data_IF_081401142991
#
_entry.id   IF_081401142991
#
_cell.length_a   1.000
_cell.length_b   1.000
_cell.length_c   1.000
_cell.angle_alpha   90.00
_cell.angle_beta   90.00
_cell.angle_gamma   90.00
#
_symmetry.space_group_name_H-M   'P 1'
#
loop_
_entity.id
_entity.type
_entity.pdbx_description
1 polymer ?
#
# COMPACT_ATOMS: atom_id res chain seq x y z
N UNK A 1 62.91 8.66 141.34
CA UNK A 1 61.50 8.58 141.22
C UNK A 1 60.31 8.68 140.00
N UNK A 2 59.41 7.71 139.44
CA UNK A 2 58.53 8.30 138.31
C UNK A 2 59.75 8.30 137.46
N UNK A 3 59.25 7.29 136.35
CA UNK A 3 58.74 6.86 135.22
C UNK A 3 57.38 6.24 134.34
N UNK A 4 57.10 6.42 133.32
CA UNK A 4 57.22 6.36 132.14
C UNK A 4 56.37 6.76 131.41
N UNK A 5 56.91 6.76 129.64
CA UNK A 5 56.24 6.18 128.47
C UNK A 5 56.56 7.06 126.98
N UNK A 6 57.13 6.89 126.61
CA UNK A 6 57.23 5.84 125.32
C UNK A 6 56.34 6.25 124.21
N UNK A 7 56.65 6.67 122.76
CA UNK A 7 56.39 6.27 121.48
C UNK A 7 57.55 6.44 120.59
N UNK A 8 57.04 5.92 119.49
CA UNK A 8 58.27 6.13 118.13
C UNK A 8 58.32 6.61 117.01
N UNK A 9 59.42 6.57 115.97
CA UNK A 9 59.63 6.85 115.15
C UNK A 9 58.77 6.61 113.62
N UNK A 10 58.84 7.30 113.04
CA UNK A 10 58.80 7.04 111.57
C UNK A 10 58.62 7.91 110.26
N UNK A 11 59.04 7.86 109.79
CA UNK A 11 58.64 8.38 108.24
C UNK A 11 57.70 8.27 107.40
N UNK A 12 57.29 9.17 106.58
CA UNK A 12 56.03 8.57 105.34
C UNK A 12 56.17 9.49 103.80
N UNK A 13 57.08 8.51 102.73
CA UNK A 13 56.39 9.35 101.77
C UNK A 13 55.69 9.24 101.02
N UNK A 14 55.06 10.33 100.43
CA UNK A 14 53.57 10.03 99.52
C UNK A 14 53.32 8.50 98.25
N UNK A 15 52.47 8.11 98.03
CA UNK A 15 52.49 7.59 96.89
C UNK A 15 51.72 8.06 95.58
N UNK A 16 52.43 8.73 94.42
CA UNK A 16 51.33 9.68 93.56
C UNK A 16 52.17 9.69 92.25
N UNK A 17 52.80 9.23 91.62
CA UNK A 17 54.29 9.43 91.20
C UNK A 17 53.91 8.75 89.61
N UNK A 18 52.84 7.24 89.62
CA UNK A 18 53.45 6.31 89.07
C UNK A 18 51.94 6.19 87.85
N UNK A 19 50.69 6.14 88.54
CA UNK A 19 49.45 6.12 87.98
C UNK A 19 49.51 6.90 86.69
N UNK A 20 50.20 8.37 86.52
CA UNK A 20 50.10 9.15 85.58
C UNK A 20 50.83 9.41 84.27
N UNK A 21 52.20 8.34 84.67
CA UNK A 21 53.11 8.06 83.28
C UNK A 21 52.20 7.04 82.67
N UNK A 22 51.80 6.18 82.66
CA UNK A 22 51.19 4.76 81.95
C UNK A 22 49.49 5.75 81.16
N UNK A 23 49.05 6.27 81.51
CA UNK A 23 47.95 7.09 80.45
C UNK A 23 48.30 7.98 79.51
N UNK A 24 49.51 8.65 79.63
CA UNK A 24 50.02 9.73 78.33
C UNK A 24 51.05 8.81 77.64
N UNK A 25 50.96 7.59 77.79
CA UNK A 25 51.53 6.75 76.19
C UNK A 25 50.38 5.98 75.59
N UNK A 26 49.65 5.63 76.11
CA UNK A 26 48.36 4.95 75.73
C UNK A 26 47.39 6.09 74.98
N UNK A 27 47.20 7.44 74.84
CA UNK A 27 46.66 8.88 74.67
C UNK A 27 47.23 9.30 73.51
N UNK A 28 48.79 9.29 73.41
CA UNK A 28 49.56 9.12 72.01
C UNK A 28 49.21 8.42 71.05
N UNK A 29 49.30 6.97 71.72
CA UNK A 29 48.82 5.60 70.45
C UNK A 29 47.71 6.25 69.33
N UNK A 30 46.63 6.28 70.56
CA UNK A 30 45.64 6.41 69.85
C UNK A 30 45.04 7.75 68.69
N UNK A 31 46.07 8.74 69.40
CA UNK A 31 45.63 9.93 68.31
C UNK A 31 46.46 9.92 66.99
N UNK A 32 47.48 9.23 66.89
CA UNK A 32 48.51 9.04 65.98
C UNK A 32 47.82 8.61 65.03
N UNK A 33 46.97 7.30 65.66
CA UNK A 33 46.49 6.12 64.06
C UNK A 33 45.08 6.77 63.91
N UNK A 34 44.19 7.71 64.45
CA UNK A 34 43.22 8.63 63.82
C UNK A 34 43.88 9.90 62.98
N UNK A 35 44.73 10.38 63.33
CA UNK A 35 45.64 11.14 62.22
C UNK A 35 45.92 10.39 61.52
N UNK A 36 46.51 9.53 60.95
CA UNK A 36 47.30 8.83 59.76
C UNK A 36 45.40 8.35 59.25
N UNK A 37 44.72 8.05 59.68
CA UNK A 37 43.26 7.73 58.89
C UNK A 37 42.98 8.73 58.42
N UNK A 38 42.75 10.04 59.13
CA UNK A 38 42.52 11.33 58.49
C UNK A 38 43.51 12.00 57.33
N UNK A 39 44.52 11.81 57.57
CA UNK A 39 45.44 11.98 56.70
C UNK A 39 44.90 11.34 55.13
N UNK A 40 44.65 9.70 55.26
CA UNK A 40 43.97 8.88 54.10
C UNK A 40 43.35 9.36 53.72
N UNK A 41 42.29 9.37 54.96
CA UNK A 41 41.32 10.14 53.69
C UNK A 41 41.37 11.64 53.45
N UNK A 42 41.73 12.06 53.50
CA UNK A 42 42.00 13.52 53.17
C UNK A 42 43.16 13.50 51.83
N UNK A 43 43.92 12.38 51.83
CA UNK A 43 44.92 12.01 50.71
C UNK A 43 44.03 11.32 49.56
N UNK A 44 42.99 10.69 49.96
CA UNK A 44 41.91 10.04 49.26
C UNK A 44 41.12 11.20 48.53
N UNK A 45 40.83 11.64 49.14
CA UNK A 45 39.74 13.32 48.70
C UNK A 45 40.36 13.48 47.63
N UNK A 46 41.79 14.19 47.93
CA UNK A 46 42.47 15.22 47.65
C UNK A 46 43.28 14.70 45.87
N UNK A 47 43.15 12.86 45.53
CA UNK A 47 43.56 12.61 44.90
C UNK A 47 42.22 12.62 43.77
N UNK A 48 41.06 12.03 44.63
CA UNK A 48 39.78 12.00 43.64
C UNK A 48 39.59 13.45 43.51
N UNK A 49 39.57 14.59 44.05
CA UNK A 49 39.22 15.99 43.55
C UNK A 49 40.12 16.40 42.25
N UNK A 50 41.37 15.72 42.27
CA UNK A 50 42.65 16.47 41.59
C UNK A 50 42.36 15.54 40.56
N UNK A 51 41.85 14.79 40.30
CA UNK A 51 41.17 13.71 38.82
C UNK A 51 40.34 14.95 38.40
N UNK A 52 41.10 15.45 37.10
CA UNK A 52 39.97 16.56 36.24
C UNK A 52 38.65 15.33 35.77
N UNK A 53 37.31 16.43 36.16
CA UNK A 53 35.97 15.50 35.60
C UNK A 53 35.95 15.02 34.35
N UNK A 54 36.74 13.65 34.09
CA UNK A 54 36.76 13.00 32.94
C UNK A 54 35.71 11.71 33.57
N UNK A 55 34.69 11.89 33.90
CA UNK A 55 33.63 10.80 34.13
C UNK A 55 33.29 10.20 32.19
N UNK A 56 33.88 9.00 31.92
CA UNK A 56 33.62 8.98 30.98
C UNK A 56 31.76 8.84 30.43
N UNK A 57 31.59 9.28 29.41
CA UNK A 57 30.10 9.28 29.32
C UNK A 57 29.36 7.94 28.64
N UNK A 58 30.41 6.64 28.95
CA UNK A 58 29.88 5.51 28.74
C UNK A 58 29.41 4.29 30.07
N UNK A 59 30.09 5.19 31.38
CA UNK A 59 29.45 4.24 32.88
C UNK A 59 28.51 4.25 33.19
N UNK A 60 27.31 5.64 32.75
CA UNK A 60 25.99 5.57 33.72
C UNK A 60 24.99 4.21 32.39
N UNK A 61 25.72 4.26 31.19
CA UNK A 61 24.29 3.08 30.11
C UNK A 61 24.95 2.00 30.87
N UNK A 62 25.60 1.12 31.43
CA UNK A 62 25.63 -0.26 31.79
C UNK A 62 25.05 -0.11 33.00
N UNK A 63 25.29 0.67 34.08
CA UNK A 63 24.68 0.63 35.49
C UNK A 63 22.85 0.32 35.19
N UNK A 64 22.60 1.40 34.00
CA UNK A 64 20.99 1.62 34.14
C UNK A 64 20.35 0.59 33.25
N UNK A 65 21.12 -0.77 33.22
CA UNK A 65 20.38 -1.87 32.86
C UNK A 65 20.08 -2.86 33.74
N UNK A 66 20.84 -2.73 34.87
CA UNK A 66 20.55 -3.87 35.89
C UNK A 66 19.63 -2.97 36.81
N UNK A 67 18.27 -3.62 36.29
CA UNK A 67 16.99 -3.15 37.48
C UNK A 67 16.90 -2.68 38.67
N UNK A 68 17.97 -3.63 39.90
CA UNK A 68 17.64 -3.28 41.46
C UNK A 68 18.49 -2.42 41.11
N UNK A 69 19.75 -1.18 40.07
CA UNK A 69 19.78 -0.16 40.64
C UNK A 69 19.30 0.92 40.01
N UNK A 70 18.29 0.74 38.92
CA UNK A 70 17.25 2.04 38.31
C UNK A 70 16.68 2.62 39.67
N UNK A 71 16.44 2.08 40.76
CA UNK A 71 15.23 2.46 41.64
C UNK A 71 15.98 3.71 42.66
N UNK A 72 17.92 3.14 43.02
CA UNK A 72 18.40 3.92 43.73
C UNK A 72 18.98 5.46 43.34
N UNK A 73 19.06 5.47 41.63
CA UNK A 73 19.89 6.55 41.06
C UNK A 73 18.80 7.53 40.12
N UNK A 74 18.36 8.45 40.70
CA UNK A 74 17.29 9.64 39.87
C UNK A 74 18.03 10.06 38.62
N UNK A 75 19.09 9.71 38.16
CA UNK A 75 19.58 9.65 36.83
C UNK A 75 19.34 8.73 35.91
N UNK A 76 18.77 7.58 35.72
CA UNK A 76 18.17 6.24 35.39
C UNK A 76 17.00 6.37 35.19
N UNK A 77 16.19 7.95 35.24
CA UNK A 77 14.73 7.63 35.05
C UNK A 77 14.39 8.23 33.83
N UNK A 78 15.55 9.21 33.32
CA UNK A 78 15.34 9.82 31.82
C UNK A 78 15.35 9.18 30.62
N UNK A 79 15.17 7.45 30.96
CA UNK A 79 14.86 6.86 29.41
C UNK A 79 13.64 6.05 29.65
N UNK A 80 13.31 6.30 30.85
CA UNK A 80 11.37 5.44 30.62
C UNK A 80 10.68 6.96 30.51
N UNK A 81 10.87 6.93 29.39
CA UNK A 81 9.22 7.72 28.99
C UNK A 81 8.09 7.16 28.70
N UNK A 82 7.16 7.28 28.44
CA UNK A 82 6.14 6.33 28.30
C UNK A 82 6.03 5.76 27.20
N UNK A 83 5.54 4.30 27.66
CA UNK A 83 5.64 3.57 26.32
C UNK A 83 5.58 3.95 25.08
N UNK A 84 6.61 4.28 24.17
CA UNK A 84 6.57 4.56 23.02
C UNK A 84 6.11 3.88 22.30
N UNK A 85 4.87 4.51 21.81
CA UNK A 85 4.57 3.08 20.67
C UNK A 85 5.60 3.08 19.32
N UNK A 86 6.24 2.07 19.01
CA UNK A 86 7.23 1.14 18.62
C UNK A 86 6.60 2.35 17.28
N UNK A 87 7.67 2.94 16.81
CA UNK A 87 6.84 3.91 15.42
C UNK A 87 8.16 3.55 14.20
N UNK A 88 7.76 3.37 12.77
CA UNK A 88 8.43 3.03 11.88
C UNK A 88 8.54 4.64 11.08
N UNK A 89 9.56 4.28 10.11
CA UNK A 89 10.01 5.75 9.39
C UNK A 89 9.21 4.77 7.74
N UNK A 90 8.25 5.41 8.11
CA UNK A 90 7.42 4.24 6.60
C UNK A 90 5.59 5.21 6.71
N UNK A 91 5.56 5.54 5.29
CA UNK A 91 4.28 6.25 5.32
C UNK A 91 3.27 4.76 4.50
N UNK A 92 2.55 4.62 5.77
CA UNK A 92 1.77 3.58 5.41
C UNK A 92 0.68 4.27 4.26
N UNK A 93 -0.30 5.65 5.09
CA UNK A 93 -1.11 6.39 4.38
C UNK A 93 -1.17 6.67 3.17
N UNK A 94 0.45 7.01 2.23
CA UNK A 94 0.45 7.26 1.02
C UNK A 94 0.07 6.33 0.45
N UNK A 95 0.71 5.21 0.47
CA UNK A 95 0.33 3.88 -0.01
C UNK A 95 -0.84 3.16 -0.22
N UNK A 96 -1.47 3.55 1.04
CA UNK A 96 -3.17 2.95 1.01
C UNK A 96 -4.10 4.22 0.07
N UNK A 97 -3.43 5.50 0.06
CA UNK A 97 -4.17 6.11 -1.25
C UNK A 97 -3.84 5.35 -2.37
N UNK A 98 -2.40 5.35 -2.95
CA UNK A 98 -2.15 4.75 -4.34
C UNK A 98 -2.89 3.62 -4.23
N UNK A 99 -3.20 2.51 -3.82
CA UNK A 99 -4.02 1.58 -3.58
C UNK A 99 -5.35 1.64 -3.76
N UNK A 100 -5.43 2.72 -2.95
CA UNK A 100 -7.61 3.39 -2.88
C UNK A 100 -7.53 3.23 -4.17
N UNK A 101 -6.87 4.30 -5.04
CA UNK A 101 -6.69 4.91 -6.45
C UNK A 101 -6.83 3.65 -7.68
N UNK A 102 -6.19 2.50 -6.99
CA UNK A 102 -5.97 1.23 -8.15
C UNK A 102 -7.47 0.81 -8.30
N UNK A 103 -8.02 0.76 -7.18
CA UNK A 103 -9.93 0.69 -6.86
C UNK A 103 -10.47 0.54 -7.93
N UNK A 104 -10.36 2.17 -8.21
CA UNK A 104 -11.10 2.97 -8.81
C UNK A 104 -10.90 3.12 -10.45
N UNK A 105 -9.37 2.60 -10.59
CA UNK A 105 -8.85 1.94 -12.29
C UNK A 105 -9.60 0.73 -12.50
N UNK A 106 -9.64 0.10 -11.33
CA UNK A 106 -10.19 -1.54 -11.44
C UNK A 106 -11.32 -1.41 -11.81
N UNK A 107 -12.60 -0.42 -11.06
CA UNK A 107 -13.87 -0.15 -11.88
C UNK A 107 -13.89 0.34 -12.76
N UNK A 108 -13.21 1.41 -13.17
CA UNK A 108 -13.15 1.80 -14.91
C UNK A 108 -13.41 0.40 -15.97
N UNK A 109 -12.23 -0.15 -15.63
CA UNK A 109 -11.58 -1.59 -15.91
C UNK A 109 -12.38 -2.63 -16.22
N UNK A 110 -13.61 -2.64 -15.21
CA UNK A 110 -14.43 -3.63 -14.87
C UNK A 110 -15.66 -3.11 -16.06
N UNK A 111 -15.64 -2.06 -16.03
CA UNK A 111 -17.00 -0.76 -16.49
C UNK A 111 -16.69 -1.50 -18.25
N UNK A 112 -15.64 -0.93 -18.46
CA UNK A 112 -14.37 -1.02 -20.08
C UNK A 112 -14.81 -2.89 -20.02
N UNK A 113 -14.36 -3.59 -19.28
CA UNK A 113 -14.97 -4.73 -19.72
C UNK A 113 -16.11 -5.39 -20.08
N UNK A 114 -17.35 -4.58 -19.55
CA UNK A 114 -18.84 -4.63 -19.97
C UNK A 114 -18.96 -3.96 -20.87
N UNK A 115 -18.65 -2.83 -21.32
CA UNK A 115 -18.71 -1.75 -22.37
C UNK A 115 -18.14 -3.08 -24.05
N UNK A 116 -16.86 -3.74 -23.48
CA UNK A 116 -16.22 -4.66 -24.65
C UNK A 116 -17.36 -6.09 -24.72
N UNK A 117 -18.20 -6.47 -24.03
CA UNK A 117 -19.17 -7.50 -24.55
C UNK A 117 -20.00 -6.85 -25.05
N UNK A 118 -20.71 -5.81 -24.70
CA UNK A 118 -21.82 -4.98 -25.67
C UNK A 118 -21.40 -4.63 -27.21
N UNK A 119 -20.23 -4.23 -26.92
CA UNK A 119 -19.48 -4.45 -28.55
C UNK A 119 -19.52 -5.44 -29.10
N UNK A 120 -19.56 -6.53 -28.49
CA UNK A 120 -18.93 -7.81 -28.85
C UNK A 120 -20.69 -7.97 -29.47
N UNK A 121 -21.40 -7.95 -28.84
CA UNK A 121 -22.55 -8.43 -29.14
C UNK A 121 -23.35 -7.58 -30.49
N UNK A 122 -22.72 -5.84 -30.26
CA UNK A 122 -23.18 -5.36 -31.45
C UNK A 122 -22.62 -5.45 -32.90
N UNK A 123 -21.65 -5.94 -32.49
CA UNK A 123 -20.23 -6.37 -33.84
C UNK A 123 -21.21 -8.40 -34.04
N UNK A 124 -21.75 -8.85 -33.23
CA UNK A 124 -22.52 -10.43 -33.46
C UNK A 124 -23.62 -9.84 -34.64
N UNK A 125 -24.56 -8.67 -33.98
CA UNK A 125 -25.91 -8.95 -34.48
C UNK A 125 -25.24 -7.68 -35.61
N UNK A 126 -24.89 -7.06 -35.90
CA UNK A 126 -24.18 -6.81 -37.40
C UNK A 126 -23.65 -7.90 -38.66
N UNK A 127 -22.81 -8.71 -37.75
CA UNK A 127 -22.78 -9.84 -38.27
C UNK A 127 -23.56 -10.72 -39.34
N UNK A 128 -24.88 -11.25 -38.86
CA UNK A 128 -25.95 -11.49 -38.99
C UNK A 128 -26.66 -10.90 -40.41
N UNK A 129 -26.57 -9.59 -40.25
CA UNK A 129 -26.77 -8.70 -41.07
C UNK A 129 -26.09 -8.53 -42.65
N UNK A 130 -24.79 -8.51 -42.14
CA UNK A 130 -23.83 -8.93 -43.08
C UNK A 130 -24.46 -9.84 -44.59
N UNK A 131 -24.83 -11.40 -44.13
CA UNK A 131 -25.55 -12.28 -45.12
C UNK A 131 -26.85 -11.29 -45.64
N UNK A 132 -27.42 -10.62 -44.95
CA UNK A 132 -28.25 -9.98 -46.25
C UNK A 132 -28.05 -8.99 -46.79
N UNK A 133 -26.94 -8.31 -46.38
CA UNK A 133 -26.65 -6.97 -47.29
C UNK A 133 -26.04 -7.49 -48.60
N UNK A 134 -24.87 -8.56 -48.39
CA UNK A 134 -24.28 -9.02 -49.47
C UNK A 134 -25.23 -9.70 -50.59
N UNK A 135 -26.29 -10.96 -50.02
CA UNK A 135 -27.21 -11.11 -50.93
C UNK A 135 -27.52 -10.17 -51.52
N UNK A 136 -28.08 -8.77 -51.25
CA UNK A 136 -28.79 -7.46 -51.84
C UNK A 136 -27.82 -6.97 -52.85
N UNK A 137 -26.45 -7.33 -53.11
CA UNK A 137 -25.34 -6.86 -54.36
C UNK A 137 -24.67 -5.79 -53.45
N UNK A 138 -24.54 -5.46 -52.42
CA UNK A 138 -24.21 -4.32 -51.70
C UNK A 138 -22.57 -4.96 -50.99
N UNK A 139 -21.84 -4.91 -52.31
CA UNK A 139 -20.25 -5.60 -51.86
C UNK A 139 -19.35 -4.90 -50.84
N UNK A 140 -19.35 -3.32 -51.41
CA UNK A 140 -18.67 -2.46 -50.66
C UNK A 140 -19.20 -2.25 -49.14
N UNK A 141 -20.28 -2.28 -48.65
CA UNK A 141 -20.90 -1.96 -47.26
C UNK A 141 -20.64 -3.02 -46.35
N UNK A 142 -21.34 -4.59 -46.96
CA UNK A 142 -20.86 -5.89 -46.83
C UNK A 142 -19.52 -6.36 -46.34
N UNK A 143 -18.21 -5.52 -47.08
CA UNK A 143 -17.23 -6.22 -46.31
C UNK A 143 -16.71 -4.90 -45.43
N UNK A 144 -17.11 -3.47 -45.85
CA UNK A 144 -16.74 -2.64 -44.37
C UNK A 144 -17.07 -2.70 -42.70
N UNK A 145 -18.59 -3.56 -42.93
CA UNK A 145 -19.32 -4.09 -41.53
C UNK A 145 -18.57 -5.54 -40.97
N UNK A 146 -17.55 -6.29 -42.45
CA UNK A 146 -17.05 -7.48 -41.98
C UNK A 146 -15.65 -6.87 -40.98
N UNK A 147 -15.27 -5.91 -41.41
CA UNK A 147 -13.64 -5.47 -40.90
C UNK A 147 -14.27 -5.08 -39.74
N UNK A 148 -15.74 -3.58 -39.57
CA UNK A 148 -16.07 -3.63 -37.60
C UNK A 148 -16.22 -4.90 -37.35
N UNK A 149 -16.80 -5.90 -38.05
CA UNK A 149 -17.19 -6.99 -36.82
C UNK A 149 -15.54 -7.74 -36.01
N UNK A 150 -15.21 -8.00 -37.56
CA UNK A 150 -13.30 -8.40 -37.00
C UNK A 150 -12.37 -7.50 -35.86
N UNK A 151 -12.81 -6.24 -36.42
CA UNK A 151 -12.05 -5.40 -35.38
C UNK A 151 -12.76 -5.14 -33.86
N UNK A 152 -14.21 -4.84 -33.84
CA UNK A 152 -14.80 -5.00 -32.51
C UNK A 152 -14.40 -6.33 -32.07
N UNK A 153 -14.58 -7.22 -32.26
CA UNK A 153 -14.40 -8.68 -31.87
C UNK A 153 -12.82 -8.48 -31.35
N UNK A 154 -11.94 -8.16 -31.91
CA UNK A 154 -10.69 -8.10 -31.54
C UNK A 154 -10.44 -6.91 -30.03
N UNK A 155 -10.76 -5.97 -30.14
CA UNK A 155 -11.34 -5.00 -29.04
C UNK A 155 -11.46 -5.65 -28.13
N UNK A 156 -12.94 -6.48 -28.09
CA UNK A 156 -13.12 -6.97 -27.33
C UNK A 156 -12.58 -7.65 -26.16
N UNK A 157 -11.70 -8.92 -27.15
CA UNK A 157 -10.70 -9.39 -26.21
C UNK A 157 -10.04 -8.56 -25.76
N UNK A 158 -9.02 -7.86 -26.36
CA UNK A 158 -8.21 -6.90 -25.83
C UNK A 158 -8.49 -6.28 -24.32
N UNK A 159 -9.74 -6.11 -24.75
CA UNK A 159 -10.42 -4.83 -22.94
C UNK A 159 -10.82 -6.29 -22.09
N UNK A 160 -10.64 -7.65 -22.25
CA UNK A 160 -10.74 -8.69 -21.12
C UNK A 160 -9.61 -8.93 -20.79
N UNK A 161 -8.20 -9.06 -21.77
CA UNK A 161 -7.34 -9.26 -21.67
C UNK A 161 -6.77 -7.61 -20.66
N UNK A 162 -6.88 -6.74 -20.97
CA UNK A 162 -6.67 -5.92 -20.26
C UNK A 162 -6.94 -5.47 -18.87
N UNK A 163 -8.47 -5.52 -18.49
CA UNK A 163 -9.05 -6.26 -17.17
C UNK A 163 -8.39 -7.29 -16.21
N UNK A 164 -7.65 -8.54 -16.80
CA UNK A 164 -7.32 -9.55 -16.27
C UNK A 164 -5.92 -8.99 -16.13
N UNK A 165 -5.19 -8.55 -16.55
CA UNK A 165 -4.09 -7.87 -16.03
C UNK A 165 -4.30 -6.91 -15.12
N UNK A 166 -5.10 -5.85 -14.97
CA UNK A 166 -5.64 -5.27 -14.18
C UNK A 166 -5.51 -6.00 -12.46
N UNK A 167 -6.75 -6.68 -12.94
CA UNK A 167 -7.22 -7.42 -11.72
C UNK A 167 -6.08 -8.36 -11.03
N UNK A 168 -4.97 -9.18 -12.15
CA UNK A 168 -3.54 -9.81 -11.21
C UNK A 168 -2.74 -8.79 -10.58
N UNK A 169 -2.87 -7.33 -11.15
CA UNK A 169 -1.63 -6.75 -10.64
C UNK A 169 -2.26 -6.03 -9.27
N UNK A 170 -3.81 -6.27 -8.95
CA UNK A 170 -4.42 -6.17 -7.49
C UNK A 170 -4.09 -7.53 -6.88
N UNK A 171 -4.54 -8.33 -7.19
CA UNK A 171 -4.02 -9.91 -6.84
C UNK A 171 -2.54 -9.53 -5.68
N UNK A 172 -1.43 -9.34 -7.08
CA UNK A 172 -0.15 -9.40 -6.24
C UNK A 172 -0.25 -7.95 -5.58
N UNK A 173 -0.75 -6.61 -5.36
CA UNK A 173 -0.51 -5.63 -4.52
C UNK A 173 -1.56 -6.74 -2.99
N UNK A 174 -2.63 -7.09 -3.18
CA UNK A 174 -3.19 -7.68 -1.87
C UNK A 174 -1.82 -8.67 -1.46
N UNK A 175 -1.72 -9.55 -1.91
CA UNK A 175 -0.24 -10.40 -1.61
C UNK A 175 0.54 -9.60 -0.38
N UNK A 176 1.06 -8.79 -1.59
CA UNK A 176 2.10 -8.26 -1.00
C UNK A 176 1.87 -7.07 -0.12
N UNK A 177 1.13 -6.77 0.75
CA UNK A 177 0.60 -6.06 1.88
C UNK A 177 -0.01 -6.89 2.80
N UNK A 178 -0.63 -8.54 2.40
CA UNK A 178 -0.42 -9.24 3.44
C UNK A 178 0.73 -9.60 4.41
N UNK A 179 1.53 -10.03 3.03
CA UNK A 179 3.21 -10.46 3.85
C UNK A 179 3.73 -9.10 4.36
N UNK A 180 3.45 -7.75 4.06
CA UNK A 180 3.28 -6.39 5.17
C UNK A 180 2.84 -6.60 6.31
N UNK A 181 2.02 -6.46 6.40
CA UNK A 181 1.01 -7.01 7.38
C UNK A 181 1.49 -7.95 8.60
N UNK A 182 2.11 -9.59 7.68
CA UNK A 182 2.20 -10.12 8.95
C UNK A 182 3.79 -9.88 9.21
N UNK A 183 4.59 -9.01 8.55
CA UNK A 183 5.92 -8.93 9.06
C UNK A 183 5.76 -7.61 10.05
N UNK A 184 4.54 -6.97 9.80
CA UNK A 184 4.18 -5.48 10.96
C UNK A 184 3.97 -6.28 12.30
N UNK A 185 3.02 -7.39 12.17
CA UNK A 185 2.28 -8.04 12.98
C UNK A 185 3.74 -8.97 14.14
N UNK A 186 4.11 -9.06 13.50
CA UNK A 186 5.57 -9.93 14.02
C UNK A 186 6.99 -8.74 14.78
N UNK A 187 6.24 -7.47 14.67
CA UNK A 187 6.70 -6.55 15.13
C UNK A 187 6.08 -6.04 16.97
N UNK A 188 5.09 -6.24 17.11
CA UNK A 188 4.36 -5.70 18.26
C UNK A 188 4.89 -6.70 19.55
N UNK A 189 5.50 -6.29 20.61
CA UNK A 189 5.39 -6.88 21.67
C UNK A 189 3.77 -7.48 22.16
N UNK A 190 4.72 -8.84 22.55
CA UNK A 190 3.33 -9.55 22.96
C UNK A 190 2.59 -9.32 24.27
N UNK A 191 1.87 -9.52 24.52
CA UNK A 191 1.02 -8.76 25.98
C UNK A 191 1.90 -8.88 27.63
N UNK A 192 2.14 -8.04 28.39
CA UNK A 192 3.36 -8.54 29.22
C UNK A 192 2.88 -9.21 30.13
N UNK A 193 1.84 -10.05 30.19
CA UNK A 193 1.05 -11.60 31.20
C UNK A 193 1.12 -13.29 31.11
N UNK A 194 2.52 -13.10 30.49
CA UNK A 194 2.77 -14.59 30.66
C UNK A 194 4.27 -15.13 31.85
N UNK A 195 3.84 -15.94 32.40
CA UNK A 195 4.60 -16.75 33.34
C UNK A 195 6.52 -17.10 33.20
N UNK A 196 6.11 -16.71 31.31
CA UNK A 196 7.45 -17.41 30.71
C UNK A 196 8.80 -16.10 30.89
N UNK A 197 8.14 -15.24 31.10
CA UNK A 197 9.17 -14.16 31.06
C UNK A 197 10.54 -14.14 31.47
N UNK A 198 11.24 -15.01 32.44
CA UNK A 198 12.20 -15.69 33.21
C UNK A 198 13.42 -16.39 32.06
N UNK A 199 12.25 -17.44 31.42
CA UNK A 199 13.23 -18.45 30.87
C UNK A 199 13.46 -17.72 29.44
N UNK A 200 12.42 -16.59 28.97
CA UNK A 200 12.61 -16.40 27.32
C UNK A 200 13.96 -15.00 27.56
N UNK A 201 13.81 -14.39 28.49
CA UNK A 201 15.50 -13.74 28.85
C UNK A 201 16.91 -14.40 29.15
N UNK A 202 16.94 -15.15 29.70
CA UNK A 202 17.80 -16.26 29.43
C UNK A 202 18.53 -17.04 28.07
N UNK A 203 17.35 -16.77 27.13
CA UNK A 203 17.53 -17.33 26.04
C UNK A 203 17.88 -16.84 24.95
N UNK A 204 18.17 -15.14 25.19
CA UNK A 204 17.91 -14.47 24.35
C UNK A 204 19.40 -13.82 23.49
N UNK A 205 20.57 -14.73 23.84
CA UNK A 205 21.49 -14.81 23.11
C UNK A 205 21.56 -15.22 21.13
N UNK A 206 21.01 -14.76 20.61
CA UNK A 206 20.56 -14.99 19.12
C UNK A 206 19.71 -13.87 18.64
N UNK A 207 18.81 -12.88 19.45
CA UNK A 207 17.95 -11.93 19.04
C UNK A 207 18.45 -11.18 18.35
N UNK A 208 18.48 -11.16 16.80
CA UNK A 208 18.02 -10.20 15.70
C UNK A 208 18.13 -9.42 15.84
N UNK A 209 18.79 -7.85 15.59
CA UNK A 209 18.77 -6.58 16.53
C UNK A 209 17.14 -6.17 15.86
N UNK A 210 16.53 -4.95 16.44
CA UNK A 210 15.27 -4.59 15.97
C UNK A 210 15.51 -3.47 14.57
N UNK A 211 17.05 -3.08 14.92
CA UNK A 211 17.19 -2.37 13.36
C UNK A 211 17.41 -3.26 12.28
N UNK A 212 17.13 -4.34 12.46
CA UNK A 212 17.51 -5.46 10.76
C UNK A 212 15.80 -5.93 10.35
N UNK A 213 15.21 -5.90 10.99
CA UNK A 213 13.70 -6.45 11.15
C UNK A 213 13.34 -5.20 10.50
N UNK A 214 13.24 -3.91 11.16
CA UNK A 214 12.88 -2.75 10.64
C UNK A 214 12.91 -2.45 8.99
N UNK A 215 14.33 -2.47 8.61
CA UNK A 215 14.87 -2.70 7.18
C UNK A 215 14.31 -3.73 6.58
N UNK A 216 13.89 -5.00 6.89
CA UNK A 216 13.29 -5.52 5.98
C UNK A 216 12.20 -5.33 5.58
N UNK A 217 10.80 -4.89 6.30
CA UNK A 217 9.88 -4.22 5.99
C UNK A 217 9.92 -2.79 5.43
N UNK A 218 11.19 -2.34 5.80
CA UNK A 218 11.15 -1.05 4.24
C UNK A 218 11.32 -1.65 3.13
N UNK A 219 12.44 -2.32 3.04
CA UNK A 219 12.80 -3.40 1.46
C UNK A 219 11.44 -3.51 0.58
N UNK A 220 10.87 -4.67 1.64
CA UNK A 220 9.52 -5.04 1.27
C UNK A 220 8.50 -4.01 0.96
N UNK A 221 8.36 -2.62 1.12
CA UNK A 221 8.03 -2.05 1.02
C UNK A 221 8.31 -0.94 -0.18
N UNK A 222 9.78 -0.67 -0.35
CA UNK A 222 10.00 -0.25 -1.29
C UNK A 222 9.90 -0.99 -2.69
N UNK A 223 10.22 -2.28 -2.48
CA UNK A 223 9.39 -3.36 -3.53
C UNK A 223 8.18 -3.08 -4.14
N UNK A 224 7.19 -3.23 -3.60
CA UNK A 224 5.94 -2.94 -3.79
C UNK A 224 5.52 -1.43 -4.21
N UNK A 225 6.50 -0.27 -4.12
CA UNK A 225 5.50 1.12 -4.73
C UNK A 225 6.59 0.83 -6.49
N UNK A 226 7.53 0.05 -6.11
CA UNK A 226 8.93 -0.19 -7.24
C UNK A 226 7.81 -0.99 -8.46
N UNK A 227 7.04 -2.00 -7.65
CA UNK A 227 6.46 -2.82 -8.54
C UNK A 227 5.00 -2.36 -8.94
N UNK A 228 4.63 -1.40 -8.16
CA UNK A 228 3.37 -0.86 -8.57
C UNK A 228 4.27 0.39 -10.04
N UNK A 229 4.79 1.09 -9.80
CA UNK A 229 5.24 1.95 -10.31
C UNK A 229 5.50 1.32 -12.23
N UNK A 230 6.25 0.12 -11.98
CA UNK A 230 6.49 -0.37 -13.20
C UNK A 230 5.49 -1.05 -14.19
N UNK A 231 4.50 -1.13 -13.18
CA UNK A 231 3.30 -2.10 -14.03
C UNK A 231 2.62 -0.82 -14.38
N UNK A 232 1.75 0.31 -13.57
CA UNK A 232 1.64 1.15 -14.33
C UNK A 232 2.20 2.04 -15.36
N UNK A 233 3.51 1.81 -15.66
CA UNK A 233 3.72 2.57 -16.88
C UNK A 233 3.42 1.96 -18.33
N UNK A 234 3.23 0.16 -17.56
CA UNK A 234 3.24 -0.65 -18.69
C UNK A 234 1.42 -0.40 -19.42
N UNK A 235 0.83 0.02 -17.93
CA UNK A 235 -0.79 0.17 -17.93
C UNK A 235 -1.37 1.50 -19.04
N UNK A 236 -0.29 2.50 -18.71
CA UNK A 236 -0.89 3.52 -19.42
C UNK A 236 -0.71 3.04 -20.60
N UNK A 237 0.35 2.92 -21.07
CA UNK A 237 0.85 2.75 -22.36
C UNK A 237 -0.39 1.49 -23.09
N UNK A 238 -0.67 1.01 -22.31
CA UNK A 238 -1.59 -0.36 -23.16
C UNK A 238 -3.29 0.19 -23.19
N UNK A 239 -3.54 0.79 -21.84
CA UNK A 239 -4.96 2.25 -22.27
C UNK A 239 -4.33 2.83 -23.84
N UNK A 240 -3.55 3.81 -23.79
CA UNK A 240 -3.12 4.59 -25.06
C UNK A 240 -3.58 3.51 -26.09
N UNK A 241 -2.97 2.72 -26.35
CA UNK A 241 -3.41 1.67 -27.45
C UNK A 241 -4.48 1.31 -27.79
N UNK A 242 -5.16 1.36 -26.49
CA UNK A 242 -6.79 0.87 -26.43
C UNK A 242 -7.30 2.19 -27.00
N UNK A 243 -6.97 3.06 -26.36
CA UNK A 243 -7.15 4.96 -27.62
C UNK A 243 -7.71 4.64 -28.83
N UNK A 244 -6.47 4.34 -28.85
CA UNK A 244 -6.39 4.36 -30.66
C UNK A 244 -6.97 3.24 -31.67
N UNK A 245 -7.64 2.29 -30.29
CA UNK A 245 -8.49 1.31 -31.26
C UNK A 245 -9.80 1.24 -31.58
N UNK A 246 -9.76 2.05 -30.72
CA UNK A 246 -11.07 2.71 -30.55
C UNK A 246 -11.86 3.95 -31.25
N UNK A 247 -10.48 4.88 -31.36
CA UNK A 247 -10.68 6.05 -32.42
C UNK A 247 -10.89 5.34 -33.91
N UNK A 248 -10.02 4.03 -34.13
CA UNK A 248 -10.32 3.32 -35.57
C UNK A 248 -11.86 2.86 -35.47
N UNK A 249 -12.43 2.55 -34.40
CA UNK A 249 -13.52 2.05 -34.73
C UNK A 249 -14.67 2.69 -34.82
N UNK A 250 -14.70 3.56 -34.10
CA UNK A 250 -15.79 5.27 -34.10
C UNK A 250 -15.67 5.16 -35.63
N UNK A 251 -14.15 5.60 -36.23
CA UNK A 251 -14.10 5.88 -38.11
C UNK A 251 -14.93 5.58 -38.74
N UNK A 252 -14.68 3.70 -38.44
CA UNK A 252 -15.82 3.26 -39.24
C UNK A 252 -17.10 3.09 -39.18
N UNK A 253 -16.90 3.20 -38.03
CA UNK A 253 -18.79 3.18 -37.70
C UNK A 253 -19.17 5.12 -38.66
N UNK A 254 -18.38 5.68 -38.45
CA UNK A 254 -18.60 6.67 -39.30
C UNK A 254 -18.64 6.69 -40.74
N UNK A 255 -17.71 5.93 -41.56
CA UNK A 255 -17.81 5.44 -42.87
C UNK A 255 -18.97 4.83 -43.38
N UNK A 256 -19.50 3.84 -42.15
CA UNK A 256 -20.45 2.64 -42.73
C UNK A 256 -21.67 3.73 -42.62
N UNK A 257 -21.59 4.94 -42.32
CA UNK A 257 -22.90 5.31 -41.87
C UNK A 257 -22.93 6.35 -42.97
N UNK A 258 -21.89 7.00 -43.83
CA UNK A 258 -21.37 7.52 -45.11
C UNK A 258 -22.25 6.68 -46.25
N UNK A 259 -21.51 5.64 -46.27
CA UNK A 259 -21.85 4.65 -47.45
C UNK A 259 -23.59 4.17 -46.89
N UNK A 260 -24.17 3.70 -45.98
CA UNK A 260 -25.68 4.18 -45.92
C UNK A 260 -26.18 5.06 -46.81
N UNK A 261 -26.24 6.23 -46.07
CA UNK A 261 -26.11 7.64 -46.68
C UNK A 261 -26.32 7.70 -48.04
N UNK A 262 -25.08 7.55 -48.98
CA UNK A 262 -25.31 7.63 -49.75
C UNK A 262 -25.91 6.65 -50.41
N UNK A 263 -25.83 5.11 -50.23
CA UNK A 263 -26.88 4.42 -50.95
C UNK A 263 -28.50 4.35 -50.78
N UNK A 264 -28.93 5.18 -49.93
CA UNK A 264 -30.28 5.30 -49.56
C UNK A 264 -30.73 6.70 -50.28
N UNK A 265 -29.79 7.63 -50.62
CA UNK A 265 -29.50 8.47 -51.85
C UNK A 265 -29.57 7.77 -53.06
N UNK A 266 -28.99 7.36 -53.17
CA UNK A 266 -28.81 6.73 -54.83
C UNK A 266 -30.30 6.04 -54.81
N UNK A 267 -31.07 5.37 -54.15
CA UNK A 267 -32.08 4.51 -53.75
C UNK A 267 -33.14 5.72 -54.19
N UNK A 268 -33.28 6.22 -53.51
CA UNK A 268 -34.00 7.71 -53.46
C UNK A 268 -34.14 8.15 -55.01
N UNK A 269 -33.47 8.41 -55.33
CA UNK A 269 -33.55 8.93 -57.10
C UNK A 269 -33.63 7.81 -58.32
N UNK A 270 -32.74 6.53 -57.87
CA UNK A 270 -33.65 5.77 -58.81
C UNK A 270 -34.86 5.37 -58.60
N UNK A 271 -36.11 5.49 -57.72
CA UNK A 271 -36.99 5.37 -57.59
C UNK A 271 -37.78 6.23 -58.33
N UNK A 272 -37.39 7.87 -58.21
CA UNK A 272 -37.86 8.81 -58.71
C UNK A 272 -37.79 8.70 -59.87
N UNK A 273 -36.68 7.79 -60.19
CA UNK A 273 -36.53 7.85 -62.31
C UNK A 273 -37.45 6.70 -62.51
N UNK A 274 -37.63 5.45 -61.82
CA UNK A 274 -38.66 4.65 -61.93
C UNK A 274 -39.70 5.18 -62.06
N UNK A 275 -40.18 6.15 -60.99
CA UNK A 275 -41.74 6.67 -60.81
C UNK A 275 -41.87 7.09 -62.10
N UNK A 276 -40.45 8.19 -62.74
CA UNK A 276 -41.09 9.27 -64.03
C UNK A 276 -41.37 8.32 -64.87
N UNK A 277 -40.54 6.75 -65.29
CA UNK A 277 -40.53 6.14 -66.02
C UNK A 277 -41.77 4.75 -66.36
N UNK A 278 -42.80 5.23 -66.14
CA UNK A 278 -44.47 4.44 -65.62
C UNK A 278 -43.82 2.97 -66.33
N UNK A 279 -44.80 2.15 -65.50
CA UNK A 279 -44.87 0.31 -65.25
C UNK A 279 -44.06 -0.03 -65.85
N UNK A 280 -43.88 -0.96 -64.66
CA UNK A 280 -43.43 -2.70 -65.03
C UNK A 280 -41.88 -3.37 -64.59
N UNK A 281 -41.98 -3.73 -63.10
CA UNK A 281 -41.15 -4.80 -62.72
C UNK A 281 -41.67 -4.70 -61.16
N UNK A 282 -42.51 -5.22 -60.88
CA UNK A 282 -43.50 -5.66 -59.19
C UNK A 282 -42.45 -7.01 -58.59
N UNK A 283 -41.73 -7.26 -59.27
CA UNK A 283 -40.54 -8.24 -58.65
C UNK A 283 -39.21 -7.58 -58.23
N UNK A 284 -38.90 -6.63 -58.99
CA UNK A 284 -37.93 -5.49 -58.71
C UNK A 284 -38.17 -4.73 -57.60
N UNK A 285 -39.04 -4.14 -57.95
CA UNK A 285 -40.10 -3.50 -56.31
C UNK A 285 -40.22 -4.27 -54.87
N UNK A 286 -40.09 -5.78 -55.18
CA UNK A 286 -40.52 -6.21 -53.68
C UNK A 286 -38.87 -6.46 -53.11
N UNK A 287 -37.30 -6.79 -53.84
CA UNK A 287 -37.07 -7.16 -53.57
C UNK A 287 -35.81 -5.60 -53.40
N UNK A 288 -36.30 -4.30 -53.65
CA UNK A 288 -35.74 -3.08 -53.37
C UNK A 288 -36.88 -2.92 -51.96
N UNK A 289 -37.48 -2.73 -51.72
CA UNK A 289 -38.50 -2.63 -50.33
C UNK A 289 -37.64 -3.32 -49.31
N UNK A 290 -37.63 -4.38 -49.55
CA UNK A 290 -36.82 -5.12 -48.20
C UNK A 290 -34.83 -4.52 -48.45
N UNK A 291 -34.50 -4.23 -49.18
CA UNK A 291 -33.42 -3.68 -49.00
C UNK A 291 -33.17 -2.26 -48.25
N UNK A 292 -34.19 -1.67 -48.62
CA UNK A 292 -34.61 -0.29 -47.28
C UNK A 292 -34.99 -0.64 -46.06
N UNK A 293 -35.27 -1.75 -45.72
CA UNK A 293 -35.90 -2.18 -44.53
C UNK A 293 -34.44 -2.59 -43.09
N UNK A 294 -33.81 -2.83 -44.50
CA UNK A 294 -32.24 -3.35 -43.95
C UNK A 294 -31.30 -2.13 -43.84
N UNK A 295 -31.20 -1.14 -44.44
CA UNK A 295 -30.26 0.01 -43.78
C UNK A 295 -30.34 0.61 -42.30
N UNK A 296 -31.76 0.69 -42.21
CA UNK A 296 -32.16 1.24 -40.89
C UNK A 296 -31.56 0.56 -39.47
N UNK A 297 -32.06 -0.82 -39.33
CA UNK A 297 -31.65 -1.75 -38.49
C UNK A 297 -29.82 -1.80 -38.22
N UNK A 298 -29.27 -1.75 -39.48
CA UNK A 298 -27.69 -1.54 -39.38
C UNK A 298 -27.40 0.10 -38.83
N UNK A 299 -27.85 0.77 -39.33
CA UNK A 299 -27.74 2.41 -38.46
C UNK A 299 -28.16 2.08 -37.23
N UNK A 300 -29.17 1.63 -36.59
CA UNK A 300 -29.56 1.57 -35.47
C UNK A 300 -28.60 0.89 -34.25
N UNK A 301 -27.82 -0.53 -35.11
CA UNK A 301 -26.73 -0.92 -34.35
C UNK A 301 -25.38 -0.35 -34.17
N UNK A 302 -25.34 0.19 -35.79
CA UNK A 302 -24.20 1.18 -35.80
C UNK A 302 -24.17 2.29 -34.49
N UNK A 303 -25.80 2.99 -34.04
CA UNK A 303 -26.13 4.27 -33.21
C UNK A 303 -25.23 3.43 -31.70
N UNK A 304 -25.93 2.21 -31.30
CA UNK A 304 -25.84 1.52 -29.96
C UNK A 304 -24.05 1.34 -29.80
N UNK A 305 -23.61 0.64 -30.96
CA UNK A 305 -22.13 0.11 -30.76
C UNK A 305 -21.15 1.86 -30.84
N UNK A 306 -21.91 3.37 -31.42
CA UNK A 306 -21.00 4.19 -31.01
C UNK A 306 -21.30 4.67 -30.03
N UNK A 307 -21.83 4.50 -28.90
CA UNK A 307 -22.31 5.50 -27.45
C UNK A 307 -21.16 4.48 -27.12
N UNK A 308 -21.28 2.99 -26.87
CA UNK A 308 -20.44 1.94 -25.98
C UNK A 308 -18.96 2.43 -26.61
N UNK A 309 -18.54 2.87 -27.93
CA UNK A 309 -17.08 3.09 -27.93
C UNK A 309 -16.73 4.42 -27.58
N UNK A 310 -17.74 5.76 -27.87
CA UNK A 310 -17.73 6.59 -26.95
C UNK A 310 -17.01 6.85 -25.43
N UNK A 311 -18.31 6.30 -24.59
CA UNK A 311 -18.38 5.73 -23.00
C UNK A 311 -16.85 5.24 -22.93
N UNK A 312 -16.48 3.88 -23.71
CA UNK A 312 -14.92 3.25 -23.15
C UNK A 312 -14.17 4.24 -23.29
N UNK A 313 -14.07 5.35 -24.45
CA UNK A 313 -12.72 6.26 -24.83
C UNK A 313 -12.82 7.28 -23.48
N UNK A 314 -13.92 7.75 -23.27
CA UNK A 314 -13.69 8.52 -22.10
C UNK A 314 -13.47 7.62 -21.04
N UNK A 315 -13.31 6.56 -20.50
CA UNK A 315 -13.31 5.97 -19.54
C UNK A 315 -12.10 5.31 -19.04
N UNK A 316 -11.45 5.20 -20.86
CA UNK A 316 -9.96 5.00 -20.82
C UNK A 316 -9.39 5.93 -20.90
N UNK A 317 -9.51 7.44 -21.58
CA UNK A 317 -9.10 8.41 -20.76
C UNK A 317 -8.81 8.91 -19.14
N UNK A 318 -9.39 8.69 -18.50
CA UNK A 318 -10.09 8.79 -17.01
C UNK A 318 -8.94 8.03 -16.41
N UNK A 319 -8.93 6.66 -16.84
CA UNK A 319 -8.00 5.99 -16.40
C UNK A 319 -6.37 5.69 -16.62
N UNK A 320 -6.50 6.43 -17.83
CA UNK A 320 -4.83 7.10 -17.94
C UNK A 320 -4.13 7.77 -17.20
N UNK A 321 -5.43 9.15 -17.06
CA UNK A 321 -5.22 10.33 -16.15
C UNK A 321 -4.75 9.32 -14.64
N UNK A 322 -5.52 8.90 -14.33
CA UNK A 322 -5.50 8.38 -13.05
C UNK A 322 -4.24 7.61 -12.97
N UNK A 323 -3.68 6.64 -13.89
CA UNK A 323 -2.68 5.58 -13.80
C UNK A 323 -1.29 6.63 -13.55
N UNK A 324 -1.47 7.99 -14.28
CA UNK A 324 -0.25 8.62 -14.43
C UNK A 324 -0.07 9.88 -13.12
N UNK A 325 -1.11 10.08 -12.49
CA UNK A 325 -1.25 10.48 -11.17
C UNK A 325 -0.79 9.49 -10.53
N UNK A 326 -1.38 8.54 -10.33
CA UNK A 326 -0.92 7.35 -9.67
C UNK A 326 0.60 7.22 -9.57
N UNK A 327 1.62 7.00 -10.78
CA UNK A 327 2.48 7.06 -11.26
C UNK A 327 3.77 8.22 -10.69
N UNK A 328 3.22 9.36 -10.66
CA UNK A 328 3.86 10.33 -10.20
C UNK A 328 3.92 10.52 -9.06
N UNK A 329 3.14 10.02 -7.91
CA UNK A 329 3.02 9.94 -6.53
C UNK A 329 3.90 9.02 -6.54
N UNK A 330 3.98 7.56 -6.71
CA UNK A 330 4.67 6.77 -6.34
C UNK A 330 6.60 7.01 -6.92
N UNK A 331 6.30 7.80 -7.40
CA UNK A 331 7.40 8.31 -7.83
C UNK A 331 8.22 9.30 -6.78
N UNK A 332 7.78 9.84 -5.97
CA UNK A 332 8.21 10.90 -4.81
C UNK A 332 7.73 9.92 -3.93
N UNK A 333 8.26 8.44 -3.09
CA UNK A 333 7.38 8.20 -1.36
C UNK A 333 7.88 9.40 -0.59
N UNK A 334 6.79 9.55 0.03
CA UNK A 334 7.11 10.74 1.08
C UNK A 334 7.66 9.31 2.26
N UNK A 335 8.58 9.81 2.85
CA UNK A 335 8.80 9.24 4.06
C UNK A 335 8.06 9.47 5.34
N UNK A 336 7.33 9.20 6.00
CA UNK A 336 5.94 9.44 6.88
C UNK A 336 6.73 8.44 8.12
N UNK A 337 6.90 9.08 9.77
CA UNK A 337 6.85 8.27 10.95
C UNK A 337 5.68 8.03 10.81
N UNK A 338 5.39 6.95 10.93
CA UNK A 338 3.58 6.13 11.61
C UNK A 338 3.93 5.04 12.34
N UNK A 339 3.02 5.24 13.44
CA UNK A 339 2.89 4.50 14.76
C UNK A 339 2.46 2.83 13.45
N UNK A 340 3.26 1.78 14.65
CA UNK A 340 3.05 0.39 13.72
C UNK A 340 1.67 -0.04 13.86
N UNK A 341 0.80 0.22 15.02
CA UNK A 341 -0.50 -0.14 14.92
C UNK A 341 -1.67 0.67 13.93
N UNK A 342 -1.02 2.12 13.87
CA UNK A 342 -1.49 2.63 12.90
C UNK A 342 -1.72 2.33 11.14
N UNK A 343 -0.52 1.77 10.94
CA UNK A 343 0.12 0.81 10.07
C UNK A 343 -0.50 -0.43 9.75
N UNK A 344 -0.55 -1.18 10.78
CA UNK A 344 -1.64 -2.20 10.57
C UNK A 344 -3.06 -2.34 10.52
N UNK A 345 -3.31 -1.13 11.06
CA UNK A 345 -4.88 -0.49 11.22
C UNK A 345 -5.29 -0.20 9.40
N UNK A 346 -4.65 0.76 8.93
CA UNK A 346 -4.74 1.15 7.87
C UNK A 346 -4.56 -0.10 6.59
N UNK A 347 -3.18 -0.79 6.78
CA UNK A 347 -3.34 -2.16 5.57
C UNK A 347 -4.43 -2.77 5.51
N UNK A 348 -4.61 -3.57 6.69
CA UNK A 348 -6.30 -4.07 6.91
C UNK A 348 -7.34 -4.10 6.51
N UNK A 349 -8.11 -2.75 6.91
CA UNK A 349 -9.13 -1.63 6.08
C UNK A 349 -8.51 -1.31 4.77
N UNK A 350 -7.47 -1.53 3.96
CA UNK A 350 -7.23 -1.10 2.53
C UNK A 350 -7.32 -2.84 1.88
N UNK A 351 -6.64 -3.54 2.25
CA UNK A 351 -6.90 -5.10 1.88
C UNK A 351 -8.39 -5.55 1.88
N UNK A 352 -9.29 -5.48 3.39
CA UNK A 352 -10.79 -5.91 3.34
C UNK A 352 -11.40 -4.88 2.03
N UNK A 353 -10.90 -3.75 1.78
CA UNK A 353 -11.61 -3.20 0.38
C UNK A 353 -11.01 -3.16 -0.80
N UNK A 354 -10.52 -3.95 -0.83
CA UNK A 354 -9.41 -4.05 -2.28
C UNK A 354 -10.50 -5.82 -2.47
N UNK A 355 -10.24 -6.35 -1.46
CA UNK A 355 -10.98 -7.85 -1.48
C UNK A 355 -12.44 -7.51 -1.96
N UNK A 356 -13.32 -7.06 -0.95
CA UNK A 356 -14.64 -6.67 -0.90
C UNK A 356 -14.85 -6.32 -2.41
N UNK A 357 -14.53 -5.09 -3.35
CA UNK A 357 -14.42 -4.72 -4.41
C UNK A 357 -14.14 -5.55 -5.81
N UNK A 358 -12.85 -6.67 -5.12
CA UNK A 358 -12.95 -7.58 -6.46
C UNK A 358 -14.01 -8.71 -6.58
N UNK A 359 -14.53 -8.95 -5.43
CA UNK A 359 -16.23 -9.80 -4.98
C UNK A 359 -16.90 -8.78 -6.21
N UNK A 360 -17.66 -7.34 -5.82
CA UNK A 360 -18.65 -7.15 -6.62
C UNK A 360 -18.25 -6.70 -7.43
N UNK A 361 -17.08 -6.74 -8.32
CA UNK A 361 -17.00 -6.39 -9.74
C UNK A 361 -16.73 -7.77 -10.30
N UNK A 362 -16.71 -8.86 -10.20
CA UNK A 362 -16.85 -10.28 -10.59
C UNK A 362 -18.39 -10.54 -10.67
N UNK A 363 -19.61 -9.72 -9.65
CA UNK A 363 -20.72 -10.50 -9.11
C UNK A 363 -21.69 -9.50 -10.42
N UNK A 364 -21.05 -7.84 -10.59
CA UNK A 364 -21.49 -7.25 -11.70
C UNK A 364 -20.86 -7.38 -13.22
N UNK A 365 -19.42 -8.09 -13.15
CA UNK A 365 -19.68 -8.58 -14.54
C UNK A 365 -20.26 -9.88 -15.22
N UNK A 366 -20.75 -10.93 -13.91
CA UNK A 366 -21.56 -12.11 -14.10
C UNK A 366 -22.79 -11.59 -14.37
N UNK A 367 -23.48 -10.64 -13.31
CA UNK A 367 -24.57 -10.48 -13.69
C UNK A 367 -25.28 -9.65 -15.32
N UNK A 368 -24.20 -8.73 -15.76
CA UNK A 368 -24.63 -7.81 -17.00
C UNK A 368 -24.78 -9.15 -17.97
N UNK A 369 -23.80 -10.40 -17.81
CA UNK A 369 -23.66 -11.41 -19.21
C UNK A 369 -24.42 -12.23 -18.87
N UNK A 370 -25.40 -12.20 -17.97
CA UNK A 370 -26.91 -12.72 -17.84
C UNK A 370 -28.27 -11.57 -17.93
N UNK A 371 -27.62 -10.59 -17.64
CA UNK A 371 -29.12 -9.67 -17.78
C UNK A 371 -29.28 -9.01 -19.13
N UNK A 372 -28.45 -9.16 -19.96
CA UNK A 372 -28.32 -8.61 -21.06
C UNK A 372 -27.60 -9.48 -22.10
N UNK A 373 -28.07 -10.45 -22.31
CA UNK A 373 -27.57 -10.97 -23.65
C UNK A 373 -28.01 -10.39 -24.98
N UNK A 374 -26.80 -11.38 -25.84
CA UNK A 374 -26.37 -10.18 -27.31
C UNK A 374 -27.69 -10.61 -27.99
N UNK A 375 -28.57 -11.14 -27.69
CA UNK A 375 -30.13 -11.74 -28.31
C UNK A 375 -31.18 -10.01 -28.48
N UNK A 376 -29.98 -8.96 -27.60
CA UNK A 376 -31.28 -8.17 -27.25
C UNK A 376 -30.48 -6.97 -28.06
N UNK A 377 -29.48 -6.98 -28.37
CA UNK A 377 -28.67 -6.27 -29.82
C UNK A 377 -29.16 -6.57 -31.25
N UNK A 378 -30.13 -7.20 -31.45
CA UNK A 378 -30.57 -7.68 -32.37
C UNK A 378 -32.18 -7.43 -33.36
N UNK A 379 -32.66 -6.64 -32.28
CA UNK A 379 -33.84 -5.76 -32.27
C UNK A 379 -33.62 -4.34 -32.58
#
# INVERSE_FOLDING_TARGET
MEAPQNERNNAFDPPFSLFVRQLRDAAGFISVRRLKMIVHILTVYLAFSALPNAIPESFPKVLCKLPVLSGYFPYCVREHGRPTEPVIDLDCVAISRLQFRLVHVQEDSARIAVIGNDIKCSAMALRDLIVQVKLKGKDPLGRELEIFVKDGKGVSESLARFNSRIRGLTDRIVSLNEHVLLALEKMLPEPPWGFGDIISFLLSVGRVTPTSRQKTVEDLWLQAISLLGDNLGALIHETQDKVFLFQRLEERLHNIQDMVTAEEYQHRREEQTLKQQWFSNEKKQKSHDTTLQLLPTVLNVRKRALVQILEALLKLKQMSDNLDYMREEAATPTRAVCSIKVCIETLRSTIERLVEWQIRTRETEDTHRWTTPCSDYSN
#
